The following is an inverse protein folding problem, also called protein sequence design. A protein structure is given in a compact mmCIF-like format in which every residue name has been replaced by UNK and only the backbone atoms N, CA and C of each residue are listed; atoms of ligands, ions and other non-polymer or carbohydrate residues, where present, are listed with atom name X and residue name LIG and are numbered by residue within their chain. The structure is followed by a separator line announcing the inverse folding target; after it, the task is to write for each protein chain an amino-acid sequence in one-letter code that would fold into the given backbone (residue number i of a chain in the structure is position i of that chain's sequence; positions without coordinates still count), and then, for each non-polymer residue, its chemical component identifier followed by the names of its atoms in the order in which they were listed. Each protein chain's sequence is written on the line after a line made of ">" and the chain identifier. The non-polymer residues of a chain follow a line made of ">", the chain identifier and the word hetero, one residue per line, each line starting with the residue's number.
data_IF_130855448780
#
_entry.id   IF_130855448780
#
_cell.length_a   1.000
_cell.length_b   1.000
_cell.length_c   1.000
_cell.angle_alpha   90.00
_cell.angle_beta   90.00
_cell.angle_gamma   90.00
#
_symmetry.space_group_name_H-M   'P 1'
#
loop_
_entity.id
_entity.type
_entity.pdbx_description
1 polymer ?
#
# COMPACT_ATOMS: atom_id res chain seq x y z
N UNK A 1 4.69 11.30 -27.07
CA UNK A 1 4.02 10.12 -28.15
C UNK A 1 2.43 9.36 -27.14
N UNK A 2 1.60 10.06 -28.06
CA UNK A 2 0.08 9.53 -26.86
C UNK A 2 -0.44 8.11 -27.54
N UNK A 3 -0.44 7.59 -26.67
CA UNK A 3 -0.58 6.00 -26.90
C UNK A 3 -1.84 5.37 -27.04
N UNK A 4 -2.82 5.51 -25.98
CA UNK A 4 -4.36 5.42 -25.87
C UNK A 4 -5.23 6.82 -25.69
N UNK A 5 -6.55 6.86 -26.08
CA UNK A 5 -7.25 7.47 -25.69
C UNK A 5 -8.76 7.22 -25.56
N UNK A 6 -9.41 7.60 -24.50
CA UNK A 6 -10.70 7.36 -24.19
C UNK A 6 -10.95 5.47 -23.41
N UNK A 7 -11.69 4.96 -23.97
CA UNK A 7 -12.67 3.69 -23.45
C UNK A 7 -11.06 3.29 -23.04
N UNK A 8 -10.01 2.92 -24.06
CA UNK A 8 -8.69 2.07 -23.46
C UNK A 8 -7.94 2.49 -22.77
N UNK A 9 -7.60 3.72 -22.27
CA UNK A 9 -7.03 4.37 -20.88
C UNK A 9 -8.17 4.16 -19.79
N UNK A 10 -9.21 4.24 -19.57
CA UNK A 10 -10.28 4.00 -18.81
C UNK A 10 -9.41 2.21 -18.19
N UNK A 11 -9.64 1.06 -19.08
CA UNK A 11 -9.35 -0.10 -19.19
C UNK A 11 -7.93 -0.84 -18.65
N UNK A 12 -6.80 0.60 -19.15
CA UNK A 12 -5.54 0.19 -18.96
C UNK A 12 -5.49 0.54 -17.05
N UNK A 13 -5.86 1.49 -17.12
CA UNK A 13 -5.90 2.08 -15.84
C UNK A 13 -6.65 1.63 -14.62
N UNK A 14 -7.80 0.56 -14.97
CA UNK A 14 -8.23 -0.43 -13.90
C UNK A 14 -7.69 -1.45 -13.89
N UNK A 15 -6.60 -1.87 -14.79
CA UNK A 15 -5.98 -3.01 -14.74
C UNK A 15 -4.39 -2.62 -14.40
N UNK A 16 -4.06 -1.48 -14.09
CA UNK A 16 -3.10 -1.20 -13.68
C UNK A 16 -3.11 -0.89 -12.28
N UNK A 17 -4.08 -0.52 -11.39
CA UNK A 17 -4.64 -0.58 -10.20
C UNK A 17 -5.30 -1.83 -9.63
N UNK A 18 -5.67 -2.55 -10.13
CA UNK A 18 -5.68 -4.25 -10.14
C UNK A 18 -4.51 -4.60 -9.96
N UNK A 19 -3.63 -4.72 -10.83
CA UNK A 19 -2.46 -5.26 -10.64
C UNK A 19 -1.41 -4.80 -10.18
N UNK A 20 -1.49 -3.41 -9.55
CA UNK A 20 -0.89 -3.10 -8.56
C UNK A 20 -0.95 -3.31 -6.95
N UNK A 21 -2.40 -3.55 -6.36
CA UNK A 21 -3.29 -3.60 -5.34
C UNK A 21 -3.19 -5.33 -5.14
N UNK A 22 -3.28 -6.15 -6.26
CA UNK A 22 -2.61 -7.33 -6.39
C UNK A 22 -1.53 -7.79 -5.71
N UNK A 23 -0.29 -6.84 -6.67
CA UNK A 23 0.57 -7.25 -6.21
C UNK A 23 1.20 -6.62 -4.85
N UNK A 24 0.96 -5.79 -4.25
CA UNK A 24 0.89 -5.35 -2.91
C UNK A 24 0.62 -5.99 -1.88
N UNK A 25 -1.25 -6.82 -1.73
CA UNK A 25 -1.64 -7.41 -1.19
C UNK A 25 -0.38 -8.78 -0.77
N UNK A 26 -0.44 -9.33 -2.15
CA UNK A 26 0.56 -10.72 -2.83
C UNK A 26 2.36 -10.27 -1.63
N UNK A 27 2.51 -8.79 -1.79
CA UNK A 27 3.99 -8.55 -1.47
C UNK A 27 3.57 -8.50 0.06
N UNK A 28 2.75 -8.10 0.98
CA UNK A 28 2.10 -7.99 2.05
C UNK A 28 2.31 -9.47 2.65
N UNK A 29 1.62 -10.41 2.34
CA UNK A 29 1.54 -11.66 2.23
C UNK A 29 2.90 -12.68 2.53
N UNK A 30 3.60 -12.28 1.21
CA UNK A 30 4.71 -12.75 1.37
C UNK A 30 5.77 -12.44 2.64
N UNK A 31 6.07 -10.81 2.60
CA UNK A 31 6.40 -9.93 3.83
C UNK A 31 5.74 -10.74 5.10
N UNK A 32 4.73 -11.08 5.52
CA UNK A 32 4.49 -12.19 6.89
C UNK A 32 4.73 -13.35 6.74
N UNK A 33 4.76 -14.89 6.12
CA UNK A 33 4.80 -15.59 5.56
C UNK A 33 5.86 -15.48 4.49
N UNK A 34 7.19 -16.24 4.82
CA UNK A 34 8.16 -15.69 3.77
C UNK A 34 7.96 -17.18 3.17
N UNK A 35 7.83 -17.45 1.46
CA UNK A 35 7.63 -18.70 0.76
C UNK A 35 6.11 -19.14 0.57
N UNK A 36 5.46 -18.33 0.88
CA UNK A 36 3.63 -18.32 0.88
C UNK A 36 3.47 -18.36 -0.60
N UNK A 37 3.87 -16.91 -1.15
CA UNK A 37 3.89 -16.50 -2.48
C UNK A 37 4.69 -17.00 -3.63
N UNK A 38 5.71 -16.77 -2.70
CA UNK A 38 7.07 -17.11 -3.89
C UNK A 38 7.21 -18.54 -4.13
N UNK A 39 6.78 -19.31 -3.73
CA UNK A 39 6.84 -20.86 -4.40
C UNK A 39 5.94 -20.92 -5.05
N UNK A 40 4.82 -20.31 -5.61
CA UNK A 40 3.70 -20.36 -6.45
C UNK A 40 4.00 -19.26 -7.89
N UNK A 41 4.77 -18.10 -7.33
CA UNK A 41 4.35 -17.11 -8.14
C UNK A 41 5.86 -16.18 -7.58
N UNK A 42 6.41 -15.53 -8.83
CA UNK A 42 7.49 -15.18 -8.71
C UNK A 42 7.39 -13.56 -8.04
N UNK A 43 7.52 -12.90 -7.16
CA UNK A 43 6.77 -11.21 -7.09
C UNK A 43 7.84 -10.41 -7.94
N UNK A 44 9.06 -10.75 -8.83
CA UNK A 44 10.14 -9.88 -9.18
C UNK A 44 8.77 -9.84 -10.59
N UNK A 45 9.00 -10.72 -11.48
CA UNK A 45 7.78 -11.02 -12.60
C UNK A 45 6.55 -10.07 -12.70
N UNK A 46 6.08 -10.70 -11.45
CA UNK A 46 4.78 -9.50 -11.38
C UNK A 46 5.18 -8.03 -11.15
N UNK A 47 5.91 -7.68 -10.12
CA UNK A 47 6.31 -6.20 -10.05
C UNK A 47 7.41 -5.71 -11.59
N UNK A 48 7.35 -6.31 -12.06
CA UNK A 48 7.95 -5.80 -13.82
C UNK A 48 6.36 -5.60 -14.71
N UNK A 49 5.51 -6.60 -14.92
CA UNK A 49 4.33 -6.22 -15.24
C UNK A 49 3.59 -5.40 -14.53
N UNK A 50 3.56 -4.47 -13.47
CA UNK A 50 3.67 -3.95 -12.72
C UNK A 50 3.79 -2.42 -13.27
N UNK A 51 4.81 -2.43 -13.09
CA UNK A 51 5.66 -1.34 -13.74
C UNK A 51 5.63 -0.56 -14.93
N UNK A 52 5.57 -1.64 -15.90
CA UNK A 52 5.26 -1.55 -17.60
C UNK A 52 4.08 -1.43 -17.53
N UNK A 53 2.87 -1.97 -16.43
CA UNK A 53 1.20 -1.59 -17.27
C UNK A 53 1.13 -0.01 -16.04
N UNK A 54 1.92 0.25 -15.09
CA UNK A 54 1.92 1.94 -15.00
C UNK A 54 3.08 2.96 -15.92
N UNK A 55 3.43 2.54 -16.17
CA UNK A 55 4.20 3.53 -17.50
C UNK A 55 3.67 3.64 -18.73
N UNK A 56 2.84 2.43 -19.07
CA UNK A 56 1.90 2.71 -20.20
C UNK A 56 0.39 3.75 -19.66
N UNK A 57 0.08 3.68 -18.20
CA UNK A 57 -1.34 4.45 -17.48
C UNK A 57 -0.96 5.37 -17.51
N UNK A 58 0.65 6.14 -17.19
CA UNK A 58 1.27 7.40 -16.67
C UNK A 58 1.38 7.92 -18.40
N UNK A 59 1.32 7.49 -19.23
CA UNK A 59 1.22 7.60 -20.59
C UNK A 59 -0.41 7.93 -21.34
N UNK A 60 -1.05 7.09 -20.94
CA UNK A 60 -2.75 7.38 -21.17
C UNK A 60 -3.54 8.53 -20.60
N UNK A 61 -4.45 9.39 -21.35
CA UNK A 61 -4.88 10.32 -20.92
C UNK A 61 -6.50 9.61 -20.19
N UNK A 62 -6.35 9.40 -19.02
CA UNK A 62 -7.54 9.37 -18.03
C UNK A 62 -8.16 10.66 -17.32
N UNK A 63 -9.52 10.93 -17.77
CA UNK A 63 -10.18 12.00 -17.14
C UNK A 63 -9.84 11.75 -15.90
N UNK A 64 -9.11 12.27 -14.81
CA UNK A 64 -8.84 12.39 -13.22
C UNK A 64 -10.33 12.19 -12.47
N UNK A 65 -10.68 10.82 -12.34
CA UNK A 65 -11.49 10.56 -11.60
C UNK A 65 -10.91 11.14 -10.27
N UNK A 66 -11.45 11.78 -9.75
CA UNK A 66 -11.32 12.26 -8.60
C UNK A 66 -11.96 11.60 -7.79
N UNK A 67 -11.02 10.86 -7.16
CA UNK A 67 -11.37 9.94 -5.92
C UNK A 67 -12.04 10.74 -5.19
N UNK A 68 -13.22 10.07 -4.68
CA UNK A 68 -14.17 10.89 -3.55
C UNK A 68 -12.96 10.98 -1.89
N UNK A 69 -12.35 12.01 -1.74
CA UNK A 69 -11.60 12.05 -0.22
C UNK A 69 -12.86 11.25 0.48
N UNK A 70 -12.37 9.99 1.28
CA UNK A 70 -12.61 9.49 2.27
C UNK A 70 -12.65 10.42 3.49
N UNK A 71 -13.67 11.65 3.62
CA UNK A 71 -14.17 12.63 4.53
C UNK A 71 -14.09 11.64 6.09
N UNK A 72 -13.33 12.34 6.68
CA UNK A 72 -13.06 11.87 7.87
C UNK A 72 -14.26 11.43 8.77
N UNK A 73 -13.21 10.27 9.46
CA UNK A 73 -13.38 9.77 10.87
C UNK A 73 -12.20 9.44 11.62
N UNK A 74 -10.81 10.10 11.87
CA UNK A 74 -10.02 9.95 11.56
C UNK A 74 -8.72 9.10 12.71
N UNK A 75 -9.46 9.75 13.89
CA UNK A 75 -8.63 9.15 14.75
C UNK A 75 -8.57 7.77 15.34
N UNK A 76 -10.16 6.92 15.28
CA UNK A 76 -9.94 5.53 15.24
C UNK A 76 -8.99 4.61 14.38
N UNK A 77 -9.21 5.31 13.21
CA UNK A 77 -8.14 4.47 11.77
C UNK A 77 -7.18 4.60 11.89
N UNK A 78 -6.12 5.89 12.66
CA UNK A 78 -4.88 5.95 12.69
C UNK A 78 -4.68 4.95 14.48
N UNK A 79 -5.62 4.44 15.08
CA UNK A 79 -5.22 3.59 16.60
C UNK A 79 -5.07 2.40 15.88
N UNK A 80 -6.42 2.13 15.14
CA UNK A 80 -6.19 0.94 14.40
C UNK A 80 -5.31 0.21 13.69
N UNK A 81 -4.83 1.32 12.84
CA UNK A 81 -2.86 1.07 12.06
C UNK A 81 -2.10 0.95 12.53
N UNK A 82 -1.94 1.86 13.77
CA UNK A 82 -0.57 1.68 14.74
C UNK A 82 -0.79 0.15 15.97
N UNK A 83 -2.03 -0.10 15.75
CA UNK A 83 -2.19 -1.59 16.76
C UNK A 83 -2.02 -2.54 15.48
N UNK A 84 -2.44 -2.54 14.30
CA UNK A 84 -2.47 -3.21 13.29
C UNK A 84 -0.78 -3.89 13.22
N UNK A 85 -0.41 -2.32 13.06
CA UNK A 85 1.63 -2.45 12.43
C UNK A 85 2.14 -2.78 13.76
N UNK A 86 1.83 -2.57 15.13
CA UNK A 86 2.59 -3.36 16.43
C UNK A 86 2.23 -4.79 15.92
N UNK A 87 0.78 -5.53 15.81
CA UNK A 87 0.27 -6.99 15.25
C UNK A 87 1.45 -7.62 14.30
N UNK A 88 1.42 -6.93 13.38
CA UNK A 88 2.40 -7.59 12.08
C UNK A 88 3.88 -7.70 12.49
N UNK A 89 4.13 -6.42 13.22
CA UNK A 89 5.97 -6.24 13.56
C UNK A 89 6.46 -7.04 14.73
N UNK A 90 5.21 -7.70 15.59
CA UNK A 90 5.29 -8.52 16.55
C UNK A 90 5.54 -9.98 15.79
N UNK A 91 4.88 -10.04 15.06
CA UNK A 91 4.97 -11.74 14.47
C UNK A 91 5.74 -11.71 13.84
N UNK A 92 6.06 -11.05 13.07
CA UNK A 92 7.73 -10.98 12.11
C UNK A 92 9.17 -11.11 12.91
N UNK A 93 9.10 -10.68 13.87
CA UNK A 93 10.03 -9.92 14.91
C UNK A 93 9.94 -11.02 15.82
N UNK A 94 9.03 -11.90 15.90
CA UNK A 94 8.99 -12.95 17.41
C UNK A 94 10.14 -13.59 17.57
N UNK A 95 10.66 -13.91 16.47
CA UNK A 95 12.14 -14.58 16.53
C UNK A 95 13.29 -14.00 17.25
N UNK A 96 13.14 -12.44 17.56
CA UNK A 96 14.55 -11.92 18.33
C UNK A 96 13.62 -11.68 19.96
N UNK A 97 12.88 -12.37 20.07
CA UNK A 97 12.90 -12.40 21.49
C UNK A 97 11.80 -11.17 22.00
N UNK A 98 12.60 -11.11 23.30
CA UNK A 98 12.81 -9.53 24.35
C UNK A 98 12.92 -8.54 23.26
N UNK A 99 13.80 -8.10 22.41
CA UNK A 99 13.99 -7.21 21.34
C UNK A 99 12.48 -7.18 20.53
N UNK A 100 12.09 -7.86 20.17
CA UNK A 100 11.09 -7.95 19.77
C UNK A 100 9.50 -7.03 19.86
N UNK A 101 9.79 -6.64 21.32
CA UNK A 101 8.88 -5.81 22.12
C UNK A 101 8.63 -4.49 22.31
N UNK A 102 10.11 -4.10 21.94
CA UNK A 102 10.99 -2.80 21.70
C UNK A 102 10.33 -2.34 20.65
N UNK A 103 10.65 -2.89 19.63
CA UNK A 103 10.79 -2.76 18.15
C UNK A 103 9.77 -2.98 17.74
N UNK A 104 8.49 -3.76 18.06
CA UNK A 104 7.32 -3.83 17.70
C UNK A 104 6.10 -2.65 18.83
N UNK A 105 6.83 -1.84 19.49
CA UNK A 105 6.40 -0.65 20.18
C UNK A 105 6.38 0.68 19.90
N UNK A 106 8.03 0.71 19.70
CA UNK A 106 8.68 1.66 18.74
C UNK A 106 8.04 2.10 17.75
N UNK A 107 7.77 1.02 16.98
CA UNK A 107 7.23 0.70 15.58
C UNK A 107 5.99 2.07 15.43
N UNK A 108 4.69 0.91 16.22
CA UNK A 108 3.35 1.17 16.55
C UNK A 108 3.46 2.93 16.80
N UNK A 109 4.30 3.21 17.76
CA UNK A 109 4.41 4.74 18.38
C UNK A 109 4.72 5.80 17.14
N UNK A 110 6.10 5.17 15.91
CA UNK A 110 5.88 5.73 14.57
C UNK A 110 4.71 6.13 13.76
N UNK A 111 4.52 4.88 13.58
CA UNK A 111 2.86 4.68 12.91
C UNK A 111 2.11 5.82 12.87
N UNK A 112 1.59 5.73 14.05
CA UNK A 112 0.47 6.50 14.68
C UNK A 112 0.89 8.18 14.60
N UNK A 113 2.01 8.37 14.92
CA UNK A 113 2.63 9.49 15.14
C UNK A 113 2.35 10.00 13.65
N UNK A 114 3.29 9.57 12.45
CA UNK A 114 3.10 9.82 11.19
C UNK A 114 1.94 9.86 10.37
N UNK A 115 0.83 9.11 10.99
CA UNK A 115 -0.09 9.19 10.16
C UNK A 115 -1.37 10.68 11.10
N UNK A 116 -0.63 10.45 12.40
CA UNK A 116 -0.76 11.61 12.82
C UNK A 116 -0.65 13.34 12.10
N UNK A 117 0.65 13.18 11.75
CA UNK A 117 1.17 13.96 10.80
C UNK A 117 0.08 14.32 9.32
N UNK A 118 0.31 13.15 8.95
CA UNK A 118 -0.71 12.87 7.59
C UNK A 118 -2.03 13.44 7.75
N UNK A 119 -2.53 13.43 8.80
CA UNK A 119 -3.58 13.86 9.01
C UNK A 119 -3.96 15.62 9.44
N UNK A 120 -3.02 16.21 9.91
CA UNK A 120 -2.98 17.26 10.42
C UNK A 120 -2.61 18.34 8.84
N UNK A 121 -1.54 17.77 8.16
CA UNK A 121 -1.30 18.44 6.65
C UNK A 121 -2.69 18.58 6.08
N UNK A 122 -3.74 17.30 5.80
CA UNK A 122 -5.19 16.87 5.01
C UNK A 122 -5.96 18.19 5.84
N UNK A 123 -6.53 18.76 7.17
CA UNK A 123 -7.01 19.30 7.83
C UNK A 123 -6.28 20.88 7.78
N UNK A 124 -4.99 21.15 7.47
CA UNK A 124 -4.56 22.58 6.48
C UNK A 124 -4.81 23.06 5.72
N UNK A 125 -4.99 22.14 4.76
CA UNK A 125 -5.21 22.35 3.37
C UNK A 125 -7.17 22.20 3.19
N UNK A 126 -7.53 23.11 3.60
CA UNK A 126 -8.68 23.29 3.75
C UNK A 126 -9.47 24.39 4.55
#
# INVERSE_FOLDING_TARGET
>A
MKLFKGHHAELVNHIFQTLLVTYLVLLLIEQLWEGVVSVYLNLNYLLIAVIVAGIVDVFSEVPYKMHERVKTKNYWFVFALGILGFFIIKFKTSSLGWLSWVISLIAGVLIILLSMLVLEEEDERH
#
